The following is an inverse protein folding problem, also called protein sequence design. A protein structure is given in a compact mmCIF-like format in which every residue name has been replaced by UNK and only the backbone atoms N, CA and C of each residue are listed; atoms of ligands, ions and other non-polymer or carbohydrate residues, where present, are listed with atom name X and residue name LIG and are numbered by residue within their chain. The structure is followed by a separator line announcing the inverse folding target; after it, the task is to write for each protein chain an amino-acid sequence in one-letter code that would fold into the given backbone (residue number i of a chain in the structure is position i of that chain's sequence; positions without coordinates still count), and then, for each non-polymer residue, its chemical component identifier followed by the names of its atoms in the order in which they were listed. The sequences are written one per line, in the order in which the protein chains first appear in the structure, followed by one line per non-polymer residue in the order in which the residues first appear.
data_IF_530760267515
#
_entry.id   IF_530760267515
#
_cell.length_a   1.000
_cell.length_b   1.000
_cell.length_c   1.000
_cell.angle_alpha   90.00
_cell.angle_beta   90.00
_cell.angle_gamma   90.00
#
_symmetry.space_group_name_H-M   'P 1'
#
loop_
_entity.id
_entity.type
_entity.pdbx_description
1 polymer ?
#
# COMPACT_ATOMS: atom_id res chain seq x y z
N UNK A 1 -3.91 32.01 5.19
CA UNK A 1 -5.00 31.91 4.39
C UNK A 1 -4.80 32.33 2.77
N UNK A 2 -4.47 32.89 2.57
CA UNK A 2 -4.28 33.24 0.73
C UNK A 2 -3.34 32.54 0.03
N UNK A 3 -2.09 31.79 0.66
CA UNK A 3 -1.10 31.00 0.11
C UNK A 3 -1.79 29.56 -0.08
N UNK A 4 -2.55 29.48 0.84
CA UNK A 4 -3.46 27.86 0.43
C UNK A 4 -4.05 28.00 -0.73
N UNK A 5 -5.48 29.39 -0.79
CA UNK A 5 -5.83 29.42 -1.83
C UNK A 5 -4.91 29.51 -3.39
N UNK A 6 -3.96 30.29 -3.28
CA UNK A 6 -3.19 30.50 -4.52
C UNK A 6 -2.37 28.83 -5.03
N UNK A 7 -2.49 28.43 -4.07
CA UNK A 7 -1.59 26.35 -4.54
C UNK A 7 -3.26 25.66 -4.82
N UNK A 8 -4.34 25.70 -4.39
CA UNK A 8 -5.30 25.42 -4.73
C UNK A 8 -6.05 25.72 -6.14
N UNK A 9 -5.69 27.09 -6.35
CA UNK A 9 -6.31 27.95 -8.16
C UNK A 9 -5.32 27.25 -8.64
N UNK A 10 -3.87 27.11 -8.67
CA UNK A 10 -2.64 26.82 -9.65
C UNK A 10 -3.21 25.20 -10.11
N UNK A 11 -3.84 24.47 -8.85
CA UNK A 11 -3.99 22.86 -8.91
C UNK A 11 -5.25 22.62 -9.77
N UNK A 12 -6.47 23.80 -9.49
CA UNK A 12 -7.21 23.63 -10.35
C UNK A 12 -7.41 24.39 -12.11
N UNK A 13 -6.11 25.26 -11.84
CA UNK A 13 -6.05 25.65 -13.46
C UNK A 13 -5.47 24.58 -14.21
N UNK A 14 -4.07 23.79 -13.82
CA UNK A 14 -3.61 22.64 -14.29
C UNK A 14 -4.67 21.43 -14.83
N UNK A 15 -5.74 21.58 -13.47
CA UNK A 15 -7.18 20.71 -13.66
C UNK A 15 -7.20 20.56 -14.99
N UNK A 16 -7.22 21.75 -16.22
CA UNK A 16 -8.08 21.82 -16.95
C UNK A 16 -7.47 21.66 -18.43
N UNK A 17 -6.31 21.05 -18.63
CA UNK A 17 -5.59 20.82 -20.17
C UNK A 17 -5.13 19.56 -20.69
N UNK A 18 -6.01 18.84 -19.66
CA UNK A 18 -5.78 17.30 -20.13
C UNK A 18 -7.20 16.49 -20.98
N UNK A 19 -6.76 15.66 -21.39
CA UNK A 19 -7.98 14.50 -22.08
C UNK A 19 -8.89 14.04 -21.05
N UNK A 20 -9.98 13.48 -20.37
CA UNK A 20 -10.25 12.75 -19.34
C UNK A 20 -9.58 11.65 -19.72
N UNK A 21 -9.16 11.26 -18.39
CA UNK A 21 -8.95 9.22 -18.25
C UNK A 21 -10.16 8.62 -18.26
N UNK A 22 -9.97 7.33 -19.20
CA UNK A 22 -11.00 6.26 -18.90
C UNK A 22 -11.12 5.52 -17.46
N UNK A 23 -12.09 5.74 -16.91
CA UNK A 23 -12.44 4.35 -15.97
C UNK A 23 -12.22 3.43 -15.87
N UNK A 24 -11.23 2.27 -15.39
CA UNK A 24 -10.59 1.04 -15.61
C UNK A 24 -11.00 -0.02 -14.60
N UNK A 25 -10.98 -1.20 -14.64
CA UNK A 25 -10.31 -2.15 -13.91
C UNK A 25 -8.92 -2.33 -14.32
N UNK A 26 -8.58 -2.32 -12.64
CA UNK A 26 -6.93 -2.79 -13.19
C UNK A 26 -6.52 -4.10 -11.78
N UNK A 27 -5.62 -4.92 -12.22
CA UNK A 27 -4.97 -6.17 -11.51
C UNK A 27 -3.80 -5.39 -11.62
N UNK A 28 -2.76 -6.08 -10.78
CA UNK A 28 -1.50 -6.00 -10.62
C UNK A 28 -0.79 -6.73 -9.91
N UNK A 29 0.65 -6.77 -9.81
CA UNK A 29 1.51 -7.75 -9.19
C UNK A 29 2.22 -6.88 -8.02
N UNK A 30 2.70 -7.10 -6.52
CA UNK A 30 3.66 -6.17 -5.64
C UNK A 30 4.50 -6.81 -5.39
N UNK A 31 5.82 -6.67 -5.07
CA UNK A 31 6.80 -7.19 -4.55
C UNK A 31 7.67 -6.04 -3.37
N UNK A 32 8.60 -6.34 -2.52
CA UNK A 32 8.76 -5.26 -1.86
C UNK A 32 9.52 -6.01 -0.48
N UNK A 33 9.33 -5.21 0.53
CA UNK A 33 10.11 -4.68 1.44
C UNK A 33 9.25 -4.92 2.88
N UNK A 34 9.16 -5.59 4.30
CA UNK A 34 8.54 -4.84 5.26
C UNK A 34 9.40 -5.00 6.38
N UNK A 35 9.44 -4.25 6.84
CA UNK A 35 10.25 -3.89 8.24
C UNK A 35 9.26 -4.35 8.98
N UNK A 36 9.41 -4.94 10.15
CA UNK A 36 8.56 -5.76 11.10
C UNK A 36 9.20 -5.78 12.78
N UNK A 37 8.25 -4.84 13.54
CA UNK A 37 9.01 -4.91 14.43
C UNK A 37 7.59 -5.56 15.65
N UNK A 38 8.20 -6.29 16.62
CA UNK A 38 7.08 -6.81 17.66
C UNK A 38 7.75 -6.49 19.07
N UNK A 39 6.54 -6.29 20.00
CA UNK A 39 6.63 -5.47 21.05
C UNK A 39 5.48 -6.00 21.76
N UNK A 40 5.55 -5.96 23.23
CA UNK A 40 6.99 -6.36 23.99
C UNK A 40 7.49 -7.30 23.40
N UNK A 41 9.36 -7.49 23.63
CA UNK A 41 9.82 -8.46 22.99
C UNK A 41 9.81 -10.23 23.34
N UNK A 42 9.61 -10.69 22.35
CA UNK A 42 9.45 -12.59 23.06
C UNK A 42 10.98 -12.85 22.89
N UNK A 43 11.88 -12.59 22.07
CA UNK A 43 13.59 -12.95 22.52
C UNK A 43 14.19 -12.16 21.64
N UNK A 44 15.19 -12.56 21.54
CA UNK A 44 16.57 -11.62 20.94
C UNK A 44 16.53 -10.79 19.96
N UNK A 45 15.20 -11.34 18.85
CA UNK A 45 14.93 -11.01 17.62
C UNK A 45 13.12 -10.27 17.17
N UNK A 46 13.38 -8.86 18.34
CA UNK A 46 11.78 -8.32 17.96
C UNK A 46 11.44 -7.55 16.69
N UNK A 47 12.50 -7.40 15.66
CA UNK A 47 12.54 -6.41 14.55
C UNK A 47 13.54 -6.93 13.55
N UNK A 48 12.66 -6.98 12.13
CA UNK A 48 13.53 -7.76 11.14
C UNK A 48 12.87 -7.19 9.93
N UNK A 49 13.72 -7.39 8.95
CA UNK A 49 13.25 -6.91 7.10
C UNK A 49 12.69 -8.35 6.95
N UNK A 50 11.43 -8.42 6.55
CA UNK A 50 10.83 -9.40 5.24
C UNK A 50 10.44 -9.24 4.21
N UNK A 51 11.09 -10.25 2.85
CA UNK A 51 10.55 -10.21 1.59
C UNK A 51 9.12 -10.25 1.54
N UNK A 52 8.61 -9.28 0.58
CA UNK A 52 7.24 -9.09 0.56
C UNK A 52 6.82 -9.22 -1.17
N UNK A 53 5.97 -9.75 -1.35
CA UNK A 53 5.18 -10.15 -2.46
C UNK A 53 3.58 -10.32 -2.30
N UNK A 54 3.17 -10.14 -3.23
CA UNK A 54 1.38 -9.88 -3.41
C UNK A 54 0.98 -9.34 -4.84
N UNK A 55 -0.26 -9.37 -4.58
CA UNK A 55 -1.51 -8.96 -5.45
C UNK A 55 -2.55 -7.83 -4.94
N UNK A 56 -2.70 -6.59 -6.31
CA UNK A 56 -3.63 -5.54 -6.20
C UNK A 56 -5.02 -5.96 -7.12
N UNK A 57 -5.97 -5.50 -6.66
CA UNK A 57 -6.55 -5.36 -7.92
C UNK A 57 -7.73 -4.26 -7.82
N UNK A 58 -8.75 -3.26 -8.50
CA UNK A 58 -9.53 -2.55 -7.86
C UNK A 58 -10.24 -2.01 -9.21
N UNK A 59 -10.83 -0.73 -8.58
CA UNK A 59 -11.53 0.30 -9.70
C UNK A 59 -11.04 1.51 -9.60
N UNK A 60 -10.49 2.12 -10.95
CA UNK A 60 -10.18 3.53 -11.23
C UNK A 60 -10.68 4.35 -11.46
N UNK A 61 -11.81 4.99 -11.11
CA UNK A 61 -12.67 6.45 -11.27
C UNK A 61 -12.27 7.69 -11.40
N UNK A 62 -11.90 7.75 -13.09
CA UNK A 62 -11.50 9.15 -13.19
C UNK A 62 -12.23 10.20 -13.36
N UNK A 63 -12.03 11.40 -12.73
CA UNK A 63 -13.30 12.55 -12.35
C UNK A 63 -12.52 13.32 -13.12
N UNK A 64 -11.47 14.13 -13.25
CA UNK A 64 -10.60 14.91 -13.97
C UNK A 64 -9.44 14.54 -15.23
N UNK A 65 -9.09 15.04 -15.45
CA UNK A 65 -8.01 14.89 -16.67
C UNK A 65 -6.95 14.19 -15.80
N UNK A 66 -5.93 14.99 -14.73
CA UNK A 66 -5.34 14.59 -14.09
C UNK A 66 -5.34 14.00 -12.43
N UNK A 67 -6.98 13.97 -11.96
CA UNK A 67 -7.30 13.03 -10.97
C UNK A 67 -8.41 12.19 -10.85
N UNK A 68 -7.81 11.35 -9.87
CA UNK A 68 -8.43 9.52 -10.27
C UNK A 68 -8.79 9.03 -8.99
N UNK A 69 -9.52 8.93 -8.13
CA UNK A 69 -10.45 8.09 -7.25
C UNK A 69 -10.23 6.91 -7.23
N UNK A 70 -9.33 5.83 -6.51
CA UNK A 70 -9.04 4.31 -6.98
C UNK A 70 -10.10 3.50 -5.74
N UNK A 71 -10.22 2.87 -5.85
CA UNK A 71 -11.02 1.42 -4.90
C UNK A 71 -10.35 0.57 -5.09
N UNK A 72 -9.21 0.07 -3.85
CA UNK A 72 -7.98 -0.93 -3.94
C UNK A 72 -8.43 -1.76 -3.27
N UNK A 73 -8.45 -3.54 -3.74
CA UNK A 73 -8.17 -4.28 -2.56
C UNK A 73 -6.73 -4.92 -2.80
N UNK A 74 -6.16 -5.51 -2.14
CA UNK A 74 -4.95 -5.92 -1.97
C UNK A 74 -4.57 -6.77 -0.35
N UNK A 75 -3.49 -8.07 -1.44
CA UNK A 75 -3.01 -8.70 -0.55
C UNK A 75 -1.35 -8.93 -0.63
N UNK A 76 -0.99 -8.88 0.24
CA UNK A 76 0.66 -8.86 0.65
C UNK A 76 1.07 -10.36 1.70
N UNK A 77 2.05 -10.26 1.41
CA UNK A 77 2.75 -11.77 2.40
C UNK A 77 4.11 -11.52 2.34
N UNK A 78 4.46 -11.08 3.57
CA UNK A 78 5.96 -11.23 4.02
C UNK A 78 6.23 -11.95 4.46
N UNK A 79 7.61 -12.44 3.57
CA UNK A 79 8.09 -13.63 4.12
C UNK A 79 9.45 -13.67 4.92
N UNK A 80 9.92 -13.93 6.10
CA UNK A 80 11.73 -14.07 6.75
C UNK A 80 12.08 -15.98 6.77
N UNK A 81 12.44 -16.30 6.07
CA UNK A 81 13.23 -17.28 6.25
C UNK A 81 14.53 -17.53 7.24
N UNK A 82 14.41 -18.28 8.35
CA UNK A 82 15.18 -18.24 9.49
C UNK A 82 15.90 -20.08 9.32
N UNK A 83 17.06 -20.09 9.23
CA UNK A 83 17.33 -21.04 9.20
C UNK A 83 16.65 -22.29 10.39
N UNK A 84 15.82 -22.16 11.50
CA UNK A 84 14.59 -23.44 11.65
C UNK A 84 13.46 -23.31 11.50
N UNK A 85 13.34 -22.31 10.94
CA UNK A 85 11.57 -21.68 10.65
C UNK A 85 11.13 -20.56 10.01
N UNK A 86 10.16 -21.05 9.30
CA UNK A 86 9.64 -19.14 8.20
C UNK A 86 8.46 -18.67 9.06
N UNK A 87 8.87 -17.26 9.16
CA UNK A 87 7.96 -16.16 9.89
C UNK A 87 6.79 -15.65 8.84
N UNK A 88 5.72 -15.60 8.67
CA UNK A 88 4.75 -15.42 7.64
C UNK A 88 3.77 -14.16 8.35
N UNK A 89 4.20 -12.94 7.13
CA UNK A 89 3.10 -12.12 7.70
C UNK A 89 2.29 -11.49 6.55
N UNK A 90 0.83 -11.72 6.71
CA UNK A 90 0.17 -11.35 5.93
C UNK A 90 -0.64 -9.97 6.00
N UNK A 91 -0.76 -8.86 5.12
CA UNK A 91 -2.20 -8.01 5.23
C UNK A 91 -2.79 -8.40 4.19
N UNK A 92 -4.13 -8.53 4.51
CA UNK A 92 -5.51 -8.46 3.62
C UNK A 92 -6.14 -6.62 3.49
N UNK A 93 -6.01 -5.89 2.83
CA UNK A 93 -6.57 -4.58 2.53
C UNK A 93 -7.54 -4.23 2.08
N UNK A 94 -8.45 -3.56 2.06
CA UNK A 94 -9.60 -2.44 1.79
C UNK A 94 -9.10 -0.58 1.50
N UNK A 95 -8.94 -0.32 0.33
CA UNK A 95 -8.00 1.26 0.06
C UNK A 95 -8.67 2.13 -0.83
N UNK A 96 -8.93 3.26 0.08
CA UNK A 96 -9.20 4.25 -0.95
C UNK A 96 -8.28 5.44 -1.25
N UNK A 97 -7.70 5.64 -2.38
CA UNK A 97 -6.87 6.26 -2.86
C UNK A 97 -6.88 8.07 -3.54
N UNK A 98 -6.86 8.75 -3.75
CA UNK A 98 -6.63 9.76 -4.26
C UNK A 98 -5.26 9.44 -5.48
N UNK A 99 -5.48 9.38 -6.84
CA UNK A 99 -4.66 9.77 -7.99
C UNK A 99 -4.36 11.31 -8.17
N UNK A 100 -3.14 11.13 -8.47
CA UNK A 100 -2.94 12.59 -8.88
C UNK A 100 -1.67 12.74 -10.30
N UNK A 101 -2.18 12.75 -11.31
CA UNK A 101 -1.13 12.41 -12.54
C UNK A 101 -0.65 14.30 -12.85
N UNK A 102 0.13 14.48 -12.85
CA UNK A 102 0.53 15.71 -12.62
C UNK A 102 1.92 15.88 -14.11
N UNK A 103 2.24 15.61 -14.55
CA UNK A 103 3.25 15.34 -16.00
C UNK A 103 2.71 14.47 -16.82
N UNK A 104 2.42 14.70 -18.19
CA UNK A 104 2.15 13.94 -19.35
C UNK A 104 3.32 14.38 -19.94
N UNK A 105 3.79 12.76 -20.53
CA UNK A 105 4.88 13.31 -22.12
C UNK A 105 4.80 11.94 -22.94
N UNK A 106 4.25 12.07 -23.97
CA UNK A 106 3.51 11.53 -25.14
C UNK A 106 2.98 10.16 -24.18
N UNK A 107 3.25 8.99 -24.02
CA UNK A 107 3.27 7.55 -23.67
C UNK A 107 2.89 7.58 -22.05
N UNK A 108 3.76 8.55 -21.52
CA UNK A 108 4.02 8.10 -20.33
C UNK A 108 3.55 9.45 -19.24
N UNK A 109 2.85 8.89 -18.29
CA UNK A 109 2.31 9.69 -17.23
C UNK A 109 2.74 9.60 -15.67
N UNK A 110 3.48 10.75 -15.09
CA UNK A 110 4.18 10.79 -14.08
C UNK A 110 3.11 11.71 -12.62
N UNK A 111 2.78 10.89 -11.54
CA UNK A 111 2.10 11.15 -10.75
C UNK A 111 2.18 10.71 -9.34
N UNK A 112 1.23 10.82 -8.22
CA UNK A 112 1.40 10.73 -7.01
C UNK A 112 0.51 10.14 -6.43
N UNK A 113 0.45 9.48 -5.77
CA UNK A 113 -1.13 8.55 -4.93
C UNK A 113 -1.24 9.00 -3.40
N UNK A 114 -2.14 9.20 -3.06
CA UNK A 114 -2.51 8.97 -1.38
C UNK A 114 -3.55 8.75 -1.27
N UNK A 115 -3.53 7.79 -0.07
CA UNK A 115 -4.87 7.48 0.41
C UNK A 115 -4.87 6.42 1.83
N UNK A 116 -6.05 5.51 2.25
CA UNK A 116 -6.70 5.60 3.68
C UNK A 116 -7.11 4.42 3.68
N UNK A 117 -6.89 3.27 4.26
CA UNK A 117 -7.52 2.15 3.79
C UNK A 117 -7.75 1.27 5.43
N UNK A 118 -8.24 0.22 5.52
CA UNK A 118 -8.03 -1.05 6.64
C UNK A 118 -7.40 -2.23 6.13
N UNK A 119 -6.71 -2.73 7.15
CA UNK A 119 -5.72 -3.43 6.77
C UNK A 119 -6.33 -4.60 7.85
N UNK A 120 -5.88 -6.23 7.70
CA UNK A 120 -6.38 -6.83 8.36
C UNK A 120 -5.15 -8.16 8.79
N UNK A 121 -4.64 -8.08 9.53
CA UNK A 121 -3.15 -8.48 9.72
C UNK A 121 -2.94 -10.12 10.22
N UNK A 122 -2.54 -10.74 9.88
CA UNK A 122 -2.09 -12.38 9.81
C UNK A 122 -1.20 -12.42 10.22
N UNK A 123 -0.30 -12.85 11.57
CA UNK A 123 0.79 -13.78 11.48
C UNK A 123 1.06 -14.72 12.10
N UNK A 124 1.75 -15.94 11.39
CA UNK A 124 1.85 -17.51 11.71
C UNK A 124 3.34 -17.60 11.68
N UNK A 125 3.64 -17.67 13.03
CA UNK A 125 5.03 -18.02 13.88
C UNK A 125 5.55 -19.85 14.12
N UNK A 126 6.09 -19.80 13.30
CA UNK A 126 6.56 -21.35 12.80
C UNK A 126 7.96 -21.83 13.60
N UNK A 127 7.41 -21.26 15.04
CA UNK A 127 8.50 -21.29 16.31
C UNK A 127 8.33 -22.62 17.00
N UNK A 128 9.20 -23.93 16.96
CA UNK A 128 8.72 -25.33 17.43
C UNK A 128 8.52 -25.35 19.10
N UNK A 129 8.21 -24.42 19.77
CA UNK A 129 7.31 -23.80 20.53
C UNK A 129 5.97 -23.10 20.57
N UNK A 130 4.87 -23.56 20.85
CA UNK A 130 3.22 -23.34 20.56
C UNK A 130 3.10 -22.11 19.87
N UNK A 131 1.90 -23.01 18.47
CA UNK A 131 1.66 -21.83 17.69
C UNK A 131 0.91 -20.75 18.17
N UNK A 132 2.33 -19.51 18.73
CA UNK A 132 1.84 -18.14 18.65
C UNK A 132 1.22 -17.05 17.36
N UNK A 133 0.12 -17.49 17.43
CA UNK A 133 -0.65 -16.90 15.77
C UNK A 133 -0.77 -15.24 16.19
N UNK A 134 -0.94 -13.93 15.59
CA UNK A 134 -1.15 -12.54 15.54
C UNK A 134 -2.19 -12.25 14.49
N UNK A 135 -2.76 -11.37 15.41
CA UNK A 135 -4.25 -11.35 14.40
C UNK A 135 -4.80 -10.38 15.02
N UNK A 136 -5.01 -8.96 13.78
CA UNK A 136 -5.38 -7.56 14.41
C UNK A 136 -5.34 -6.85 12.96
N UNK A 137 -6.85 -6.07 13.23
CA UNK A 137 -7.10 -4.73 12.30
C UNK A 137 -6.53 -3.75 12.89
N UNK A 138 -5.79 -2.46 11.77
CA UNK A 138 -5.77 -1.58 11.45
C UNK A 138 -6.31 -0.49 10.40
N UNK A 139 -6.11 1.02 10.83
CA UNK A 139 -6.23 1.04 9.66
C UNK A 139 -4.41 1.72 8.97
N UNK A 140 -4.71 2.12 7.21
CA UNK A 140 -3.63 2.02 6.72
C UNK A 140 -3.69 3.70 6.28
N UNK A 141 -2.60 3.93 6.09
CA UNK A 141 -2.18 5.35 5.04
C UNK A 141 -1.42 4.69 3.58
N UNK A 142 -1.89 5.22 2.79
CA UNK A 142 -1.30 4.44 1.54
C UNK A 142 -0.57 5.58 0.66
N UNK A 143 0.60 5.87 0.26
CA UNK A 143 1.52 7.14 -0.08
C UNK A 143 2.04 6.11 -1.67
N UNK A 144 2.56 6.95 -2.04
CA UNK A 144 3.34 6.39 -3.64
C UNK A 144 3.23 7.56 -4.76
N UNK A 145 4.43 7.00 -5.56
CA UNK A 145 4.58 7.88 -7.12
C UNK A 145 4.24 6.75 -7.99
N UNK A 146 3.87 7.35 -9.05
CA UNK A 146 3.52 6.61 -10.43
C UNK A 146 3.53 7.24 -11.62
N UNK A 147 4.21 5.91 -12.31
CA UNK A 147 4.44 6.04 -14.14
C UNK A 147 3.44 5.24 -14.68
N UNK A 148 2.51 5.84 -15.44
CA UNK A 148 1.57 5.16 -16.23
C UNK A 148 1.98 5.37 -17.41
N UNK A 149 1.97 4.37 -18.53
CA UNK A 149 2.50 3.57 -19.41
C UNK A 149 1.71 3.62 -20.63
N UNK A 150 1.72 4.12 -21.70
CA UNK A 150 0.89 3.61 -23.17
C UNK A 150 -1.07 3.68 -22.60
N UNK A 151 -1.16 4.31 -21.38
CA UNK A 151 -2.39 4.24 -20.58
C UNK A 151 -3.08 2.85 -19.96
N UNK A 152 -2.72 1.59 -20.03
CA UNK A 152 -2.47 0.24 -19.86
C UNK A 152 -1.72 -0.09 -18.36
N UNK A 153 -0.21 0.27 -18.91
CA UNK A 153 0.45 -0.39 -17.58
C UNK A 153 1.00 0.68 -16.72
N UNK A 154 0.84 0.35 -15.56
CA UNK A 154 1.46 1.06 -14.32
C UNK A 154 2.30 0.69 -13.61
N UNK A 155 3.36 1.60 -13.38
CA UNK A 155 4.48 1.04 -12.43
C UNK A 155 4.60 1.75 -11.19
N UNK A 156 4.38 1.27 -10.04
CA UNK A 156 4.28 2.03 -9.24
C UNK A 156 5.50 2.25 -7.56
N UNK A 157 5.99 3.19 -6.91
CA UNK A 157 6.82 2.87 -5.85
C UNK A 157 5.96 3.61 -4.85
N UNK A 158 5.88 2.54 -4.04
CA UNK A 158 4.53 2.76 -2.50
C UNK A 158 5.13 2.63 -1.57
N UNK A 159 4.47 2.85 -0.60
CA UNK A 159 4.20 2.39 1.09
C UNK A 159 2.99 2.43 1.82
N UNK A 160 2.47 0.96 2.36
CA UNK A 160 1.41 1.25 2.92
C UNK A 160 1.82 1.22 4.48
N UNK A 161 1.32 2.11 5.69
CA UNK A 161 1.83 2.15 6.50
C UNK A 161 0.82 2.46 7.53
N UNK A 162 0.51 1.53 8.67
CA UNK A 162 -0.39 1.40 9.46
C UNK A 162 -0.63 2.59 10.48
N UNK A 163 -1.69 3.40 10.95
CA UNK A 163 -1.96 4.29 11.73
C UNK A 163 -1.44 3.94 12.90
N UNK A 164 -0.78 3.04 13.67
CA UNK A 164 -0.55 2.71 14.58
C UNK A 164 -0.16 1.30 14.92
N UNK A 165 0.52 1.04 16.30
CA UNK A 165 0.91 -0.46 16.25
C UNK A 165 -0.48 -1.55 16.72
N UNK A 166 -0.17 -2.40 15.57
CA UNK A 166 -1.49 -3.27 15.18
C UNK A 166 -1.41 -3.82 16.49
N UNK A 167 -2.82 -4.16 17.85
CA UNK A 167 -2.96 -5.08 18.28
C UNK A 167 -3.48 -6.56 18.02
N UNK A 168 -2.53 -7.24 19.03
CA UNK A 168 -3.31 -8.38 18.59
C UNK A 168 -4.82 -8.65 19.36
N UNK A 169 -5.24 -9.56 18.88
CA UNK A 169 -6.92 -9.32 18.79
C UNK A 169 -7.05 -10.80 19.91
N UNK A 170 -6.18 -11.97 20.07
CA UNK A 170 -6.20 -12.61 21.21
C UNK A 170 -5.76 -12.47 21.99
N UNK A 171 -5.69 -12.84 23.63
CA UNK A 171 -5.09 -12.38 24.53
C UNK A 171 -3.62 -12.14 25.12
N UNK A 172 -2.82 -11.98 23.83
CA UNK A 172 -1.55 -11.86 24.11
C UNK A 172 -1.32 -10.45 23.42
N UNK A 173 -0.23 -9.65 25.06
CA UNK A 173 0.00 -8.34 25.24
C UNK A 173 0.77 -7.77 23.91
N UNK A 174 0.88 -8.36 22.65
CA UNK A 174 1.32 -8.60 21.70
C UNK A 174 1.36 -7.26 20.24
N UNK A 175 1.98 -6.34 20.10
CA UNK A 175 2.10 -4.76 19.17
C UNK A 175 2.83 -5.37 18.24
N UNK A 176 2.27 -5.40 16.84
CA UNK A 176 3.06 -5.25 15.28
C UNK A 176 3.32 -4.36 15.33
N UNK A 177 4.15 -3.35 15.13
CA UNK A 177 4.50 -2.81 14.09
C UNK A 177 4.87 -2.64 12.51
N UNK A 178 5.04 -2.11 11.51
CA UNK A 178 4.98 -2.84 10.53
C UNK A 178 4.64 -2.24 9.17
N UNK A 179 5.65 -1.71 8.02
CA UNK A 179 5.61 -0.88 7.15
C UNK A 179 5.62 -1.74 5.67
N UNK A 180 5.04 -1.39 5.05
CA UNK A 180 4.75 -2.36 3.53
C UNK A 180 5.39 -1.60 2.43
N UNK A 181 7.12 -1.61 2.27
CA UNK A 181 7.25 -0.99 0.82
C UNK A 181 7.36 -2.11 -0.09
N UNK A 182 6.59 -1.27 -1.09
CA UNK A 182 6.43 -2.30 -2.16
C UNK A 182 7.09 -1.71 -3.81
N UNK A 183 7.03 -2.14 -4.74
CA UNK A 183 7.02 -1.64 -6.00
C UNK A 183 5.76 -2.55 -6.69
N UNK A 184 5.13 -2.10 -7.19
CA UNK A 184 4.08 -2.75 -8.29
C UNK A 184 4.15 -2.36 -9.68
N UNK A 185 3.87 -3.49 -10.28
CA UNK A 185 3.30 -3.69 -11.60
C UNK A 185 1.43 -3.67 -12.13
N UNK A 186 0.74 -2.75 -12.55
CA UNK A 186 -0.49 -3.11 -13.12
C UNK A 186 -0.98 -2.87 -14.43
N UNK A 187 -2.03 -3.65 -14.76
CA UNK A 187 -2.29 -3.57 -16.02
C UNK A 187 -4.31 -3.42 -15.95
N UNK A 188 -4.22 -2.46 -16.73
CA UNK A 188 -6.07 -1.38 -17.09
C UNK A 188 -6.41 -1.74 -17.96
N UNK A 189 -7.25 -2.52 -17.58
CA UNK A 189 -8.71 -2.86 -18.77
C UNK A 189 -9.02 -1.85 -19.54
#
# INVERSE_FOLDING_TARGET
MKKIALILALWVGLLGAFEPKKSHIYFGAMVGLAPIKITPKPASDSSYTAFLWGAKGGYQFAFFKALALRGEFSYLMAIKPTALHTINTSLLSLNIDVLSDFYTYKKYSFGVYGGLGIGYFYQSNHLGMKNSSFMGYNGLFNVGLGNTIDRHHRIELGAKIPFSKTRNSFKNPYFLESVFIHATYSYAF
#
